data_IF_923976384409
#
_entry.id   IF_923976384409
#
_cell.length_a   1.000
_cell.length_b   1.000
_cell.length_c   1.000
_cell.angle_alpha   90.00
_cell.angle_beta   90.00
_cell.angle_gamma   90.00
#
_symmetry.space_group_name_H-M   'P 1'
#
loop_
_entity.id
_entity.type
_entity.pdbx_description
1 polymer ?
#
# COMPACT_ATOMS: atom_id res chain seq x y z
N UNK A 1 2.43 24.90 -18.31
CA UNK A 1 3.70 25.74 -17.70
C UNK A 1 3.04 27.19 -17.28
N UNK A 2 2.02 27.91 -17.80
CA UNK A 2 1.47 29.25 -17.35
C UNK A 2 0.44 29.10 -15.79
N UNK A 3 -0.24 28.10 -15.52
CA UNK A 3 -0.29 27.31 -14.27
C UNK A 3 0.60 27.82 -12.96
N UNK A 4 1.43 27.31 -13.28
CA UNK A 4 2.54 27.31 -12.55
C UNK A 4 3.49 28.89 -12.00
N UNK A 5 3.68 28.96 -13.54
CA UNK A 5 4.44 30.63 -13.41
C UNK A 5 3.73 31.48 -12.30
N UNK A 6 1.88 31.72 -12.74
CA UNK A 6 0.59 32.43 -12.62
C UNK A 6 1.08 31.94 -10.79
N UNK A 7 0.66 30.76 -10.49
CA UNK A 7 1.00 30.81 -8.98
C UNK A 7 2.14 31.22 -8.30
N UNK A 8 3.45 31.04 -8.97
CA UNK A 8 4.55 31.87 -8.68
C UNK A 8 4.77 33.21 -8.39
N UNK A 9 4.17 34.18 -9.53
CA UNK A 9 3.97 35.27 -9.57
C UNK A 9 2.81 35.92 -8.50
N UNK A 10 1.77 34.76 -8.36
CA UNK A 10 0.71 35.10 -7.10
C UNK A 10 1.45 35.52 -5.80
N UNK A 11 2.27 34.70 -5.59
CA UNK A 11 2.68 34.39 -4.35
C UNK A 11 4.40 35.07 -4.11
N UNK A 12 4.99 35.21 -5.20
CA UNK A 12 6.37 35.98 -5.23
C UNK A 12 6.21 37.26 -6.26
N UNK A 13 5.42 38.33 -6.01
CA UNK A 13 5.65 39.12 -7.01
C UNK A 13 6.32 39.55 -7.26
N UNK A 14 7.77 39.66 -7.34
CA UNK A 14 9.01 40.20 -7.78
C UNK A 14 9.12 39.58 -8.88
N UNK A 15 8.78 38.04 -8.99
CA UNK A 15 8.66 37.03 -10.55
C UNK A 15 8.16 37.63 -11.54
N UNK A 16 7.04 38.80 -11.15
CA UNK A 16 6.20 39.67 -12.49
C UNK A 16 7.37 40.56 -13.06
N UNK A 17 9.04 40.89 -12.84
CA UNK A 17 9.40 41.68 -13.48
C UNK A 17 10.67 40.48 -13.54
N UNK A 18 10.81 39.37 -13.49
CA UNK A 18 12.03 38.70 -13.62
C UNK A 18 11.74 37.74 -15.22
N UNK A 19 12.32 37.49 -15.76
CA UNK A 19 12.30 37.03 -16.86
C UNK A 19 12.66 35.68 -16.60
N UNK A 20 12.37 34.76 -17.64
CA UNK A 20 13.05 33.23 -17.79
C UNK A 20 14.65 33.59 -18.26
N UNK A 21 15.81 32.59 -17.41
CA UNK A 21 16.89 32.65 -18.05
C UNK A 21 17.32 31.33 -18.45
N UNK A 22 16.45 30.25 -18.33
CA UNK A 22 16.69 28.97 -18.49
C UNK A 22 15.41 28.10 -18.23
N UNK A 23 14.99 27.40 -19.45
CA UNK A 23 14.07 26.45 -18.99
C UNK A 23 14.38 25.20 -19.65
N UNK A 24 14.04 24.10 -18.28
CA UNK A 24 14.88 22.78 -19.09
C UNK A 24 13.72 21.83 -18.26
N UNK A 25 13.86 20.89 -18.97
CA UNK A 25 12.59 19.51 -18.59
C UNK A 25 13.62 17.96 -18.41
N UNK A 26 13.52 17.36 -17.88
CA UNK A 26 14.18 16.24 -18.26
C UNK A 26 13.48 15.05 -17.81
N UNK A 27 13.98 13.45 -17.74
CA UNK A 27 13.69 12.47 -17.50
C UNK A 27 13.57 12.32 -16.31
N UNK A 28 12.40 11.46 -15.22
CA UNK A 28 12.84 11.07 -14.37
C UNK A 28 12.06 10.01 -13.59
N UNK A 29 13.35 8.93 -12.64
CA UNK A 29 12.44 8.05 -12.55
C UNK A 29 11.36 7.65 -11.31
N UNK A 30 10.48 6.81 -11.75
CA UNK A 30 9.26 6.38 -10.95
C UNK A 30 9.63 4.75 -11.00
N UNK A 31 8.93 4.33 -9.55
CA UNK A 31 9.25 2.78 -9.70
C UNK A 31 7.67 2.86 -9.09
N UNK A 32 6.96 1.79 -9.59
CA UNK A 32 5.72 0.82 -9.17
C UNK A 32 4.70 0.94 -8.09
N UNK A 33 5.86 1.12 -6.92
CA UNK A 33 5.56 1.16 -5.56
C UNK A 33 5.52 2.65 -4.89
N UNK A 34 6.29 3.63 -5.66
CA UNK A 34 6.95 4.77 -5.22
C UNK A 34 7.94 4.19 -3.92
N UNK A 35 8.78 3.25 -4.13
CA UNK A 35 9.79 3.00 -3.23
C UNK A 35 11.28 2.45 -4.24
N UNK A 36 12.67 3.16 -3.36
CA UNK A 36 13.52 2.69 -4.18
C UNK A 36 14.05 1.81 -4.52
N UNK A 37 14.48 1.08 -5.63
CA UNK A 37 15.05 -0.37 -5.77
C UNK A 37 16.67 -0.30 -5.48
N UNK A 38 16.54 -0.89 -4.05
CA UNK A 38 18.03 -1.37 -3.37
C UNK A 38 18.77 -2.69 -3.31
N UNK A 39 19.61 -2.68 -3.39
CA UNK A 39 20.52 -3.87 -3.03
C UNK A 39 21.07 -5.05 -4.23
N UNK A 40 21.31 -6.26 -4.01
CA UNK A 40 22.24 -7.39 -4.60
C UNK A 40 20.69 -7.70 -5.78
N UNK A 41 21.10 -7.53 -7.10
CA UNK A 41 20.27 -7.73 -7.88
C UNK A 41 20.51 -9.64 -7.64
N UNK A 42 19.28 -10.39 -7.90
CA UNK A 42 18.66 -11.78 -7.49
C UNK A 42 19.45 -12.23 -8.81
N UNK A 43 19.45 -12.35 -9.70
CA UNK A 43 20.02 -12.50 -11.00
C UNK A 43 21.64 -12.53 -11.15
N UNK A 44 22.55 -11.49 -10.52
CA UNK A 44 23.51 -11.18 -10.59
C UNK A 44 24.52 -11.46 -9.66
N UNK A 45 24.94 -12.40 -9.30
CA UNK A 45 26.32 -12.11 -7.61
C UNK A 45 26.89 -10.76 -7.76
N UNK A 46 27.33 -10.24 -6.89
CA UNK A 46 27.93 -8.91 -6.57
C UNK A 46 27.74 -7.94 -7.63
N UNK A 47 26.21 -7.58 -8.46
CA UNK A 47 26.19 -6.89 -8.84
C UNK A 47 25.10 -5.67 -7.71
N UNK A 48 25.12 -4.65 -7.36
CA UNK A 48 24.55 -3.85 -6.70
C UNK A 48 23.74 -2.82 -7.27
N UNK A 49 22.17 -2.40 -6.97
CA UNK A 49 21.56 -1.87 -7.55
C UNK A 49 21.23 -0.50 -6.60
N UNK A 50 20.94 0.74 -6.56
CA UNK A 50 20.54 2.18 -6.10
C UNK A 50 19.94 2.94 -7.29
N UNK A 51 18.33 2.58 -7.37
CA UNK A 51 17.53 3.35 -8.62
C UNK A 51 16.27 3.51 -7.80
N UNK A 52 15.75 4.38 -8.62
CA UNK A 52 13.85 4.98 -8.53
C UNK A 52 14.30 5.49 -7.85
N UNK A 53 14.30 6.58 -7.18
CA UNK A 53 14.76 7.39 -5.99
C UNK A 53 13.15 8.11 -6.03
N UNK A 54 12.54 8.25 -6.82
CA UNK A 54 11.14 8.66 -7.20
C UNK A 54 11.01 10.36 -6.64
N UNK A 55 12.18 11.11 -7.05
CA UNK A 55 11.80 12.51 -6.93
C UNK A 55 12.83 13.12 -5.68
N UNK A 56 13.12 12.10 -4.72
CA UNK A 56 13.82 12.53 -3.09
C UNK A 56 14.99 11.88 -3.53
N UNK A 57 15.67 11.87 -4.82
CA UNK A 57 17.22 11.47 -4.77
C UNK A 57 18.28 12.13 -3.62
N UNK A 58 18.02 13.89 -3.74
CA UNK A 58 19.11 14.46 -3.16
C UNK A 58 18.86 14.07 -2.03
N UNK A 59 17.51 14.23 -1.27
CA UNK A 59 17.14 14.02 0.25
C UNK A 59 17.98 12.86 0.80
N UNK A 60 17.12 11.40 0.12
CA UNK A 60 17.58 10.04 0.61
C UNK A 60 19.09 9.62 -0.12
N UNK A 61 19.83 10.11 -1.05
CA UNK A 61 21.03 9.12 -1.80
C UNK A 61 21.83 9.08 -0.49
N UNK A 62 22.34 10.17 0.42
CA UNK A 62 23.63 9.65 1.24
C UNK A 62 23.30 8.48 1.97
N UNK A 63 21.75 8.74 2.61
CA UNK A 63 21.30 7.67 3.45
C UNK A 63 21.26 5.86 2.99
N UNK A 64 20.57 5.86 1.81
CA UNK A 64 20.72 5.01 0.84
C UNK A 64 22.47 4.31 0.18
N UNK A 65 22.88 5.26 -0.01
CA UNK A 65 24.42 5.01 -0.03
C UNK A 65 25.49 4.66 1.20
N UNK A 66 25.16 4.89 2.02
CA UNK A 66 25.59 4.68 3.44
C UNK A 66 24.96 3.12 3.81
N UNK A 67 23.46 2.71 3.48
CA UNK A 67 23.26 1.06 3.74
C UNK A 67 24.08 0.24 2.95
N UNK A 68 23.70 0.52 1.26
CA UNK A 68 24.63 -0.08 0.62
C UNK A 68 26.10 -0.38 0.48
N UNK A 69 27.00 0.78 1.27
CA UNK A 69 28.21 0.67 0.94
C UNK A 69 28.28 -0.41 2.07
N UNK A 70 27.67 -0.46 3.43
CA UNK A 70 27.87 -1.44 4.21
C UNK A 70 27.39 -2.65 3.77
N UNK A 71 26.07 -2.82 3.06
CA UNK A 71 26.12 -4.16 2.55
C UNK A 71 27.15 -4.71 1.71
N UNK A 72 27.44 -3.84 0.73
CA UNK A 72 28.90 -4.12 -0.26
C UNK A 72 29.69 -5.23 0.32
N UNK A 73 30.05 -3.86 1.91
CA UNK A 73 31.13 -4.72 2.19
C UNK A 73 31.08 -5.60 3.56
N UNK A 74 29.94 -6.31 4.14
CA UNK A 74 29.52 -7.09 4.80
C UNK A 74 28.63 -8.01 4.50
N UNK A 75 28.42 -7.79 3.06
CA UNK A 75 27.44 -9.02 2.70
C UNK A 75 25.79 -9.12 3.46
N UNK A 76 25.36 -7.38 4.01
CA UNK A 76 24.47 -7.73 4.38
C UNK A 76 24.51 -6.32 4.84
N UNK A 77 22.87 -5.66 4.96
CA UNK A 77 22.49 -4.47 4.93
C UNK A 77 23.23 -4.60 6.76
N UNK A 78 22.50 -2.74 7.63
CA UNK A 78 22.67 -3.21 8.65
C UNK A 78 21.32 -2.78 9.34
N UNK A 79 20.07 -2.63 8.61
CA UNK A 79 18.71 -2.07 8.76
C UNK A 79 17.75 -2.77 7.76
N UNK A 80 16.71 -2.84 8.23
CA UNK A 80 15.52 -3.42 7.61
C UNK A 80 15.66 -2.75 6.19
N UNK A 81 15.99 -3.69 5.03
CA UNK A 81 15.73 -3.00 4.08
C UNK A 81 14.66 -3.67 3.15
N UNK A 82 13.61 -4.13 3.55
CA UNK A 82 12.90 -5.29 2.83
C UNK A 82 11.81 -4.62 2.08
N UNK A 83 11.71 -3.24 2.67
CA UNK A 83 10.80 -2.51 1.80
C UNK A 83 11.34 -1.48 0.49
N UNK A 84 12.44 -1.84 0.34
CA UNK A 84 13.01 -0.93 -0.66
C UNK A 84 14.48 -2.35 -1.43
N UNK A 85 13.98 -3.50 -1.24
CA UNK A 85 14.86 -4.42 -1.76
C UNK A 85 14.64 -4.78 -3.16
N UNK A 86 15.64 -4.34 -3.59
CA UNK A 86 15.15 -5.28 -5.21
C UNK A 86 14.31 -6.23 -5.42
N UNK A 87 14.93 -7.42 -4.59
CA UNK A 87 14.07 -8.79 -4.70
C UNK A 87 12.56 -8.95 -4.27
N UNK A 88 11.89 -7.54 -3.76
CA UNK A 88 10.64 -7.25 -3.42
C UNK A 88 9.52 -7.10 -5.08
N UNK A 89 10.40 -7.19 -5.98
CA UNK A 89 9.99 -6.33 -7.42
C UNK A 89 9.80 -8.52 -8.24
N UNK A 90 8.60 -8.33 -9.05
CA UNK A 90 7.87 -9.42 -9.00
C UNK A 90 7.91 -9.49 -10.41
N UNK A 91 8.45 -10.80 -11.65
CA UNK A 91 8.28 -10.98 -13.00
C UNK A 91 7.52 -9.91 -13.54
N UNK A 92 6.16 -10.04 -13.03
CA UNK A 92 4.59 -9.37 -13.72
C UNK A 92 5.24 -8.02 -13.86
N UNK A 93 5.59 -7.36 -13.15
CA UNK A 93 6.01 -5.75 -12.85
C UNK A 93 6.78 -5.09 -13.53
N UNK A 94 7.37 -6.10 -14.45
CA UNK A 94 8.17 -5.81 -15.64
C UNK A 94 7.61 -5.77 -17.09
N UNK A 95 6.17 -6.15 -16.61
CA UNK A 95 5.62 -5.87 -18.32
C UNK A 95 5.14 -4.39 -18.15
N UNK A 96 5.52 -3.82 -19.91
CA UNK A 96 5.49 -2.97 -20.05
C UNK A 96 4.00 -1.90 -19.91
N UNK A 97 2.78 -2.53 -20.17
CA UNK A 97 1.93 -1.87 -19.49
C UNK A 97 1.36 -1.64 -18.49
N UNK A 98 2.12 -2.57 -17.12
CA UNK A 98 1.65 -2.65 -16.02
C UNK A 98 2.79 -1.36 -15.46
N UNK A 99 4.10 -1.31 -16.06
CA UNK A 99 4.46 -0.04 -15.59
C UNK A 99 4.28 1.17 -16.04
N UNK A 100 3.96 1.30 -17.14
CA UNK A 100 3.18 2.59 -17.85
C UNK A 100 2.06 3.11 -16.81
N UNK A 101 0.93 2.14 -16.65
CA UNK A 101 -0.12 2.40 -15.55
C UNK A 101 -0.16 2.81 -14.26
N UNK A 102 0.75 1.55 -13.73
CA UNK A 102 1.08 2.12 -12.37
C UNK A 102 2.20 3.28 -12.10
N UNK A 103 3.16 3.12 -12.76
CA UNK A 103 4.04 4.31 -12.76
C UNK A 103 3.29 5.95 -12.60
N UNK A 104 2.76 6.14 -13.86
CA UNK A 104 1.73 6.95 -13.93
C UNK A 104 0.41 7.26 -12.45
N UNK A 105 -0.05 6.86 -11.76
CA UNK A 105 -0.70 6.02 -10.91
C UNK A 105 0.35 6.94 -9.51
N UNK A 106 1.43 6.09 -9.35
CA UNK A 106 2.62 6.43 -8.31
C UNK A 106 3.19 7.93 -8.78
N UNK A 107 3.06 8.17 -9.61
CA UNK A 107 3.59 9.65 -9.94
C UNK A 107 2.65 10.96 -9.30
N UNK A 108 1.31 10.39 -9.98
CA UNK A 108 0.54 11.31 -8.90
C UNK A 108 0.00 11.38 -7.79
N UNK A 109 0.39 10.05 -7.42
CA UNK A 109 0.57 10.13 -5.85
C UNK A 109 1.33 10.79 -5.05
N UNK A 110 2.64 10.94 -5.54
CA UNK A 110 3.59 11.53 -4.36
C UNK A 110 3.33 13.23 -4.09
N UNK A 111 2.05 14.02 -5.11
CA UNK A 111 1.87 15.01 -5.46
C UNK A 111 0.73 15.82 -4.94
N UNK A 112 -0.56 14.61 -4.41
CA UNK A 112 -1.60 14.81 -3.75
C UNK A 112 -1.65 14.50 -2.67
N UNK A 113 -2.97 14.31 -2.32
CA UNK A 113 -3.00 14.21 -0.80
C UNK A 113 -3.29 13.19 -0.53
N UNK A 114 -2.42 12.83 0.63
CA UNK A 114 -2.33 11.32 1.10
C UNK A 114 -3.41 10.97 2.05
N UNK A 115 -4.44 10.53 1.69
CA UNK A 115 -5.53 9.96 2.48
C UNK A 115 -4.77 8.72 3.19
N UNK A 116 -5.34 8.11 4.62
CA UNK A 116 -4.94 7.13 5.20
C UNK A 116 -5.23 5.85 4.26
N UNK A 117 -6.34 5.70 3.88
CA UNK A 117 -6.85 4.11 3.36
C UNK A 117 -6.79 4.36 1.73
N UNK A 118 -6.13 5.37 1.43
CA UNK A 118 -6.01 5.07 -0.33
C UNK A 118 -4.55 4.35 -0.68
N UNK A 119 -5.67 3.24 -1.46
CA UNK A 119 -4.84 2.20 -3.22
C UNK A 119 -4.49 2.31 -3.69
N UNK A 120 -3.56 1.85 -4.22
CA UNK A 120 -3.44 1.60 -5.79
C UNK A 120 -4.81 1.03 -6.24
N UNK A 121 -4.97 1.70 -7.72
CA UNK A 121 -6.68 1.47 -8.22
C UNK A 121 -6.00 1.24 -9.49
N UNK A 122 -4.58 1.29 -9.51
CA UNK A 122 -4.30 0.87 -11.67
C UNK A 122 -3.93 -0.91 -11.56
N UNK A 123 -3.64 -1.18 -12.83
CA UNK A 123 -3.09 -2.57 -12.38
C UNK A 123 -3.46 -3.86 -11.36
N UNK A 124 -4.58 -3.64 -11.38
CA UNK A 124 -5.23 -4.41 -10.14
C UNK A 124 -5.54 -6.09 -11.01
N UNK A 125 -5.46 -6.73 -10.14
CA UNK A 125 -5.84 -8.29 -10.10
C UNK A 125 -4.67 -9.09 -11.01
N UNK A 126 -3.34 -8.32 -10.73
CA UNK A 126 -2.29 -8.94 -11.18
C UNK A 126 -1.78 -10.14 -10.60
N UNK A 127 -2.39 -10.27 -9.10
CA UNK A 127 -1.91 -11.95 -8.18
C UNK A 127 -3.61 -11.77 -7.29
N UNK A 128 -3.63 -13.04 -7.38
CA UNK A 128 -5.06 -13.64 -6.81
C UNK A 128 -4.77 -14.92 -5.64
N UNK A 129 -5.01 -14.71 -4.44
CA UNK A 129 -4.86 -15.81 -3.87
C UNK A 129 -6.15 -17.02 -4.59
N UNK A 130 -6.26 -18.12 -3.95
CA UNK A 130 -6.91 -19.11 -4.41
C UNK A 130 -8.31 -19.35 -3.44
N UNK A 131 -8.06 -17.92 -2.24
CA UNK A 131 -9.20 -18.13 -1.79
C UNK A 131 -10.08 -16.71 -2.56
N UNK A 132 -9.75 -15.71 -3.48
CA UNK A 132 -9.90 -14.50 -3.87
C UNK A 132 -11.32 -14.66 -3.88
N UNK A 133 -11.73 -15.59 -5.04
CA UNK A 133 -13.54 -15.42 -5.33
C UNK A 133 -14.25 -16.28 -4.36
N UNK A 134 -13.97 -16.79 -3.46
CA UNK A 134 -14.60 -16.99 -2.21
C UNK A 134 -14.82 -15.91 -1.09
N UNK A 135 -13.77 -15.33 -0.83
CA UNK A 135 -13.59 -13.66 -0.23
C UNK A 135 -14.63 -12.67 -0.72
N UNK A 136 -14.48 -12.53 -2.41
CA UNK A 136 -15.37 -11.67 -3.27
C UNK A 136 -16.76 -11.91 -2.80
N UNK A 137 -17.13 -13.28 -2.98
CA UNK A 137 -18.74 -13.77 -2.77
C UNK A 137 -18.97 -13.44 -1.44
N UNK A 138 -18.07 -13.14 -0.29
CA UNK A 138 -18.18 -12.39 1.21
C UNK A 138 -18.81 -11.53 1.06
N UNK A 139 -18.67 -10.23 0.41
CA UNK A 139 -18.39 -8.74 0.05
C UNK A 139 -17.35 -8.60 0.10
N UNK A 140 -16.32 -9.16 0.42
CA UNK A 140 -14.98 -8.77 0.39
C UNK A 140 -14.09 -7.30 -0.35
N UNK A 141 -14.19 -6.03 0.44
CA UNK A 141 -13.03 -5.61 -0.56
C UNK A 141 -11.73 -5.41 -0.67
N UNK A 142 -11.08 -5.45 -1.69
CA UNK A 142 -9.54 -6.04 -2.17
C UNK A 142 -8.93 -4.58 -2.36
N UNK A 143 -7.41 -4.59 -1.38
CA UNK A 143 -6.58 -3.86 -2.35
C UNK A 143 -5.08 -4.89 -2.28
N UNK A 144 -4.50 -3.88 -2.91
CA UNK A 144 -3.35 -4.27 -3.64
C UNK A 144 -2.21 -4.12 -2.92
N UNK A 145 -1.81 -5.27 -2.13
CA UNK A 145 -0.46 -5.38 -0.95
C UNK A 145 0.44 -6.09 -1.36
N UNK A 146 1.67 -5.68 -1.74
CA UNK A 146 2.53 -6.27 -2.45
C UNK A 146 2.44 -6.77 -3.70
N UNK A 147 1.52 -6.32 -4.77
CA UNK A 147 1.25 -7.00 -5.71
C UNK A 147 0.31 -7.94 -5.21
N UNK A 148 -0.53 -8.23 -4.12
CA UNK A 148 -1.64 -9.16 -4.12
C UNK A 148 -2.52 -8.38 -3.68
N UNK A 149 -4.07 -9.19 -4.58
CA UNK A 149 -5.02 -8.71 -3.83
C UNK A 149 -5.59 -9.23 -2.64
N UNK A 150 -5.50 -8.34 -1.68
CA UNK A 150 -5.40 -8.55 -0.18
C UNK A 150 -7.19 -8.19 0.16
N UNK A 151 -8.10 -8.91 1.11
CA UNK A 151 -9.23 -8.51 1.48
C UNK A 151 -8.69 -7.58 2.59
N UNK A 152 -9.67 -6.68 2.28
CA UNK A 152 -9.20 -5.02 3.39
C UNK A 152 -10.33 -5.06 4.52
N UNK A 153 -11.42 -4.68 3.81
CA UNK A 153 -12.28 -4.82 4.89
C UNK A 153 -13.83 -5.71 4.16
N UNK A 154 -14.41 -5.96 4.80
CA UNK A 154 -15.74 -6.86 4.48
C UNK A 154 -17.38 -6.04 4.29
N UNK A 155 -18.02 -6.03 3.33
CA UNK A 155 -19.38 -5.45 3.11
C UNK A 155 -20.60 -5.93 4.03
N UNK A 156 -21.63 -5.66 4.72
CA UNK A 156 -22.66 -6.19 5.42
C UNK A 156 -23.21 -7.30 4.60
N UNK A 157 -23.67 -8.34 4.79
CA UNK A 157 -24.02 -9.29 4.04
C UNK A 157 -25.42 -8.69 3.00
N UNK A 158 -25.39 -9.08 1.98
CA UNK A 158 -26.40 -8.53 0.86
C UNK A 158 -25.99 -7.29 0.18
N UNK A 159 -24.61 -6.98 0.61
CA UNK A 159 -24.50 -5.46 0.08
C UNK A 159 -22.84 -5.87 -0.60
N UNK A 160 -22.76 -5.04 -1.73
CA UNK A 160 -21.33 -5.06 -2.30
C UNK A 160 -20.27 -3.95 -1.83
N UNK A 161 -19.28 -4.04 -1.68
CA UNK A 161 -18.26 -3.45 -0.86
C UNK A 161 -17.96 -2.47 -1.87
N UNK A 162 -17.97 -0.96 -1.86
CA UNK A 162 -17.38 -0.20 -2.53
C UNK A 162 -16.88 1.27 -1.85
N UNK A 163 -15.87 2.08 -2.52
CA UNK A 163 -15.22 3.33 -1.50
C UNK A 163 -16.15 4.95 -2.04
N UNK A 164 -16.01 4.94 -0.80
CA UNK A 164 -16.63 6.22 -0.84
C UNK A 164 -15.29 7.03 -1.46
N UNK A 165 -15.53 8.58 -1.84
CA UNK A 165 -14.81 10.02 -1.73
C UNK A 165 -14.10 9.56 -0.49
N UNK A 166 -12.71 9.52 -0.87
CA UNK A 166 -11.37 9.67 -0.20
C UNK A 166 -11.43 10.83 1.13
N UNK A 167 -11.47 11.23 2.31
CA UNK A 167 -11.44 11.91 3.34
C UNK A 167 -10.89 11.67 4.24
N UNK A 168 -10.32 13.17 5.10
CA UNK A 168 -10.10 12.96 6.46
C UNK A 168 -10.70 11.82 7.65
N UNK A 169 -12.02 12.05 7.16
CA UNK A 169 -13.24 11.66 8.20
C UNK A 169 -12.91 10.19 7.92
N UNK A 170 -14.32 9.57 9.07
CA UNK A 170 -14.05 8.27 9.00
C UNK A 170 -15.16 8.12 7.22
N UNK A 171 -14.41 6.91 7.16
CA UNK A 171 -15.19 6.15 5.83
C UNK A 171 -16.29 5.31 6.19
N UNK A 172 -16.69 4.55 5.24
CA UNK A 172 -17.61 3.73 4.76
C UNK A 172 -17.69 2.50 5.58
N UNK A 173 -16.15 1.86 5.24
CA UNK A 173 -15.90 0.63 6.08
C UNK A 173 -15.85 0.72 7.66
N UNK A 174 -15.44 1.63 8.44
CA UNK A 174 -15.72 1.79 9.42
C UNK A 174 -16.35 0.90 10.95
N UNK A 175 -18.12 1.29 10.31
CA UNK A 175 -18.57 0.93 10.70
C UNK A 175 -18.96 -1.05 10.97
N UNK A 176 -18.33 -1.43 9.15
CA UNK A 176 -18.19 -3.12 9.39
C UNK A 176 -16.65 -3.11 9.77
N UNK A 177 -15.78 -2.75 10.53
CA UNK A 177 -14.54 -3.32 10.59
C UNK A 177 -15.40 -3.45 12.40
N UNK A 178 -15.59 -2.66 13.24
CA UNK A 178 -16.14 -2.71 14.46
C UNK A 178 -17.13 -3.94 14.47
N UNK A 179 -17.75 -4.46 13.08
CA UNK A 179 -18.44 -5.16 13.53
C UNK A 179 -17.69 -6.96 13.26
N UNK A 180 -16.67 -7.19 11.97
CA UNK A 180 -15.61 -7.88 11.70
C UNK A 180 -14.90 -7.81 13.18
N UNK A 181 -14.16 -7.21 13.85
CA UNK A 181 -13.69 -7.16 15.07
C UNK A 181 -14.80 -7.69 16.13
N UNK A 182 -15.58 -7.36 16.40
CA UNK A 182 -16.57 -8.30 17.49
C UNK A 182 -16.41 -9.85 17.02
N UNK A 183 -16.49 -10.33 15.59
CA UNK A 183 -17.12 -11.38 15.06
C UNK A 183 -15.67 -12.39 15.31
N UNK A 184 -14.54 -11.51 15.24
CA UNK A 184 -13.59 -12.05 15.59
C UNK A 184 -12.79 -12.85 16.56
N UNK A 185 -13.38 -11.48 17.57
CA UNK A 185 -13.39 -11.90 19.29
C UNK A 185 -14.21 -12.93 19.63
N UNK A 186 -15.31 -13.30 19.45
CA UNK A 186 -16.32 -14.35 19.69
C UNK A 186 -16.07 -15.48 18.82
N UNK A 187 -15.57 -15.42 17.53
CA UNK A 187 -14.81 -16.56 17.18
C UNK A 187 -13.48 -17.29 17.75
N UNK A 188 -13.01 -16.25 18.08
CA UNK A 188 -11.48 -16.66 18.91
C UNK A 188 -11.96 -17.10 20.46
N UNK A 189 -13.17 -16.91 21.40
CA UNK A 189 -13.67 -17.41 22.33
C UNK A 189 -14.29 -18.94 22.30
N UNK A 190 -14.96 -19.42 20.72
CA UNK A 190 -15.03 -20.51 20.67
C UNK A 190 -14.42 -21.37 19.92
N UNK A 191 -13.14 -20.64 20.10
CA UNK A 191 -12.16 -22.05 19.56
C UNK A 191 -11.45 -21.91 20.99
N UNK A 192 -11.17 -20.95 21.46
CA UNK A 192 -10.19 -21.62 23.01
C UNK A 192 -11.19 -22.34 23.83
N UNK A 193 -12.18 -22.01 24.16
CA UNK A 193 -13.05 -22.87 24.64
C UNK A 193 -13.33 -24.27 24.35
N UNK A 194 -13.18 -24.35 23.02
CA UNK A 194 -13.24 -26.06 22.52
C UNK A 194 -11.86 -26.85 22.66
N UNK A 195 -10.80 -25.95 23.09
CA UNK A 195 -9.69 -26.60 23.17
C UNK A 195 -9.80 -26.81 24.79
N UNK A 196 -10.03 -26.07 25.48
CA UNK A 196 -10.65 -26.50 27.02
C UNK A 196 -11.46 -27.22 27.27
N UNK A 197 -12.75 -27.28 26.72
CA UNK A 197 -13.96 -28.02 26.58
C UNK A 197 -13.80 -29.09 25.91
N UNK A 198 -13.38 -30.35 25.90
CA UNK A 198 -13.94 -31.59 25.03
C UNK A 198 -14.64 -32.14 26.46
N UNK A 199 -15.25 -31.33 27.62
CA UNK A 199 -16.40 -31.59 28.59
C UNK A 199 -17.19 -30.58 28.90
N UNK A 200 -17.62 -29.63 27.86
CA UNK A 200 -18.79 -29.09 28.45
C UNK A 200 -19.72 -28.42 27.11
N UNK A 201 -20.38 -29.60 26.63
CA UNK A 201 -21.30 -29.22 25.44
C UNK A 201 -22.58 -27.81 25.99
N UNK A 202 -22.57 -27.68 27.11
CA UNK A 202 -23.58 -26.54 27.36
C UNK A 202 -23.42 -25.09 27.47
N UNK A 203 -21.92 -24.86 27.23
CA UNK A 203 -21.67 -23.57 27.74
C UNK A 203 -21.23 -22.76 25.91
N UNK A 204 -21.19 -23.82 25.40
CA UNK A 204 -20.69 -22.67 23.52
C UNK A 204 -22.22 -22.24 22.97
N UNK A 205 -23.43 -22.93 23.17
CA UNK A 205 -24.68 -22.15 22.69
C UNK A 205 -25.20 -20.94 23.44
N UNK A 206 -24.87 -20.69 24.76
CA UNK A 206 -25.12 -19.65 25.94
C UNK A 206 -23.52 -18.41 25.48
N UNK A 207 -22.78 -18.78 25.02
CA UNK A 207 -22.07 -17.71 24.55
C UNK A 207 -22.66 -17.16 23.01
N UNK A 208 -23.55 -17.89 22.51
CA UNK A 208 -23.69 -17.95 21.30
C UNK A 208 -24.48 -16.92 21.52
N UNK A 209 -25.82 -17.31 22.31
CA UNK A 209 -26.56 -16.03 22.89
C UNK A 209 -26.59 -14.94 23.04
N UNK A 210 -25.26 -14.34 24.09
CA UNK A 210 -24.79 -13.04 24.55
C UNK A 210 -24.20 -12.40 23.26
N UNK A 211 -23.86 -13.28 22.62
CA UNK A 211 -23.23 -12.30 21.11
C UNK A 211 -23.94 -11.81 20.18
N UNK A 212 -25.21 -12.34 20.13
CA UNK A 212 -26.47 -12.19 19.64
C UNK A 212 -27.71 -10.73 20.50
N UNK A 213 -27.22 -11.01 21.52
CA UNK A 213 -27.75 -9.93 22.72
C UNK A 213 -27.57 -8.70 22.58
N UNK A 214 -26.02 -8.06 22.62
CA UNK A 214 -25.65 -7.15 22.51
C UNK A 214 -25.61 -6.26 20.99
N UNK A 215 -26.19 -6.76 20.11
CA UNK A 215 -26.87 -5.75 18.75
C UNK A 215 -27.76 -5.38 18.79
N UNK A 216 -28.53 -5.35 19.66
CA UNK A 216 -30.55 -4.54 19.84
C UNK A 216 -30.32 -3.14 20.12
#
# INVERSE_FOLDING_TARGET
>A
MAPYLETAMARVPVTLKAGIRKFFCGPESFTPDLRPVVGEAPELRNYFVAAGLNSIGILTGGGLGRVLAHWIVHGRPDVDVTGFNIDRLQRYQSNPEYRRTRTMESLGMVYQCHYPTRSMQTARDARRSPLHDRLAARGAYFKEVSGWEGADWYAPSGHQPKVERLSWGRQNWFANHATEHRAARCGHRIRSSRAVAAEEVGEADEHRRECTQHDG
#
